data_IF_306426161589
#
_entry.id   IF_306426161589
#
_cell.length_a   1.000
_cell.length_b   1.000
_cell.length_c   1.000
_cell.angle_alpha   90.00
_cell.angle_beta   90.00
_cell.angle_gamma   90.00
#
_symmetry.space_group_name_H-M   'P 1'
#
loop_
_entity.id
_entity.type
_entity.pdbx_description
1 polymer ?
#
# COMPACT_ATOMS: atom_id res chain seq x y z
N UNK A 1 16.66 -3.38 8.23
CA UNK A 1 16.16 -4.68 7.98
C UNK A 1 17.59 -5.34 7.20
N UNK A 2 17.79 -4.84 6.17
CA UNK A 2 19.14 -5.43 5.21
C UNK A 2 20.35 -5.06 5.81
N UNK A 3 20.36 -4.22 6.54
CA UNK A 3 21.50 -4.28 7.35
C UNK A 3 22.11 -4.99 8.15
N UNK A 4 20.47 -5.42 9.11
CA UNK A 4 20.37 -6.35 10.11
C UNK A 4 20.30 -7.69 10.43
N UNK A 5 19.62 -7.94 8.99
CA UNK A 5 19.35 -8.92 8.73
C UNK A 5 19.62 -9.54 7.50
N UNK A 6 20.43 -9.42 6.77
CA UNK A 6 20.95 -9.25 5.55
C UNK A 6 19.97 -10.07 4.56
N UNK A 7 18.88 -9.45 4.51
CA UNK A 7 17.84 -9.88 3.93
C UNK A 7 16.64 -9.07 3.40
N UNK A 8 16.32 -8.59 1.95
CA UNK A 8 14.86 -7.30 1.62
C UNK A 8 14.00 -7.68 2.61
N UNK A 9 13.40 -6.47 3.60
CA UNK A 9 12.63 -6.67 4.34
C UNK A 9 11.57 -7.11 3.37
N UNK A 10 10.53 -7.93 4.55
CA UNK A 10 8.81 -8.14 3.84
C UNK A 10 7.89 -6.80 3.85
N UNK A 11 7.43 -6.80 2.55
CA UNK A 11 6.45 -5.83 2.33
C UNK A 11 5.26 -5.33 3.49
N UNK A 12 4.71 -6.01 3.31
CA UNK A 12 4.16 -5.76 5.16
C UNK A 12 4.99 -5.23 6.11
N UNK A 13 6.18 -5.76 6.29
CA UNK A 13 6.88 -4.96 7.59
C UNK A 13 7.00 -3.28 7.25
N UNK A 14 7.62 -3.21 6.23
CA UNK A 14 7.50 -1.85 5.69
C UNK A 14 6.58 -0.93 5.75
N UNK A 15 5.29 -1.93 5.11
CA UNK A 15 3.78 -1.02 5.26
C UNK A 15 3.65 -0.89 7.03
N UNK A 16 3.29 -1.92 7.74
CA UNK A 16 3.21 -1.48 9.13
C UNK A 16 3.89 -1.00 10.00
N UNK A 17 5.17 -0.57 9.72
CA UNK A 17 6.06 0.18 10.47
C UNK A 17 6.19 1.78 10.10
N UNK A 18 5.53 2.24 8.69
CA UNK A 18 5.23 3.78 8.16
C UNK A 18 3.83 4.14 8.70
N UNK A 19 2.86 3.19 8.91
CA UNK A 19 1.57 3.02 8.98
C UNK A 19 1.55 2.89 10.48
N UNK A 20 2.12 2.59 11.68
CA UNK A 20 2.70 2.43 13.04
C UNK A 20 2.90 4.16 13.43
N UNK A 21 3.58 4.47 12.04
CA UNK A 21 4.58 6.63 12.07
C UNK A 21 3.14 7.28 12.11
N UNK A 22 2.47 7.07 10.72
CA UNK A 22 1.37 7.88 10.94
C UNK A 22 0.42 7.88 12.09
N UNK A 23 -0.28 6.63 12.94
CA UNK A 23 -0.90 6.39 13.68
C UNK A 23 -0.56 7.38 14.67
N UNK A 24 1.13 7.31 14.80
CA UNK A 24 1.22 8.17 16.08
C UNK A 24 1.03 9.45 16.04
N UNK A 25 1.31 9.84 15.17
CA UNK A 25 0.80 11.41 14.61
C UNK A 25 -0.71 12.27 14.52
N UNK A 26 -1.76 11.00 14.77
CA UNK A 26 -2.82 11.10 15.30
C UNK A 26 -3.58 10.67 16.48
N UNK A 27 -2.47 10.13 17.44
CA UNK A 27 -2.58 9.89 18.49
C UNK A 27 -1.90 10.98 19.60
N UNK A 28 -0.57 11.22 19.28
CA UNK A 28 -0.29 12.22 20.12
C UNK A 28 -0.45 13.54 20.02
N UNK A 29 -0.90 14.29 20.74
CA UNK A 29 -1.05 15.25 20.47
C UNK A 29 0.42 16.42 19.91
N UNK A 30 0.21 17.94 19.47
CA UNK A 30 0.86 18.54 19.11
C UNK A 30 1.45 18.47 17.76
N UNK A 31 1.54 17.32 16.95
CA UNK A 31 1.68 17.06 15.84
C UNK A 31 0.53 16.76 14.88
N UNK A 32 1.28 17.51 13.42
CA UNK A 32 -0.03 17.21 12.50
C UNK A 32 0.27 15.73 11.97
N UNK A 33 -1.36 15.06 11.47
CA UNK A 33 -1.46 13.95 10.56
C UNK A 33 -0.42 13.74 9.41
N UNK A 34 0.07 13.30 8.77
CA UNK A 34 0.60 13.05 7.22
C UNK A 34 -0.78 13.00 6.71
N UNK A 35 -0.97 14.41 5.42
CA UNK A 35 -2.36 14.53 4.58
C UNK A 35 -1.98 13.59 3.48
N UNK A 36 -0.97 12.41 3.28
CA UNK A 36 -0.72 12.02 2.12
C UNK A 36 -1.12 10.62 2.82
N UNK A 37 -2.10 9.64 1.49
CA UNK A 37 -1.88 8.05 1.19
C UNK A 37 -0.75 7.81 0.20
N UNK A 38 -0.75 6.40 0.61
CA UNK A 38 0.12 5.61 -0.04
C UNK A 38 -0.18 4.93 -0.87
N UNK A 39 0.39 4.19 -1.88
CA UNK A 39 0.13 2.88 -2.59
C UNK A 39 1.72 2.83 -2.46
N UNK A 40 2.01 1.52 -1.77
CA UNK A 40 3.26 0.59 -1.48
C UNK A 40 3.05 -0.78 -2.65
N UNK A 41 4.46 -0.93 -3.16
CA UNK A 41 4.02 -1.72 -4.33
C UNK A 41 5.78 -2.90 -4.36
N UNK A 42 5.43 -4.49 -4.06
CA UNK A 42 7.04 -4.95 -4.32
C UNK A 42 6.19 -6.23 -3.72
N UNK A 43 7.37 -6.86 -4.33
CA UNK A 43 7.65 -8.74 -3.93
C UNK A 43 8.45 -9.23 -3.20
N UNK A 44 8.18 -10.13 -2.61
CA UNK A 44 8.74 -11.05 -1.28
C UNK A 44 8.44 -11.94 -1.52
N UNK A 45 9.84 -12.87 -0.93
CA UNK A 45 9.74 -14.50 -1.11
C UNK A 45 8.19 -15.16 -0.53
N UNK A 46 7.52 -14.40 0.26
CA UNK A 46 6.31 -14.78 1.34
C UNK A 46 5.49 -14.64 0.64
N UNK A 47 4.82 -14.00 -0.10
CA UNK A 47 3.34 -13.46 -0.75
C UNK A 47 3.46 -13.35 -2.63
N UNK A 48 4.83 -13.12 -2.92
CA UNK A 48 4.69 -12.70 -4.22
C UNK A 48 4.62 -10.95 -4.26
N UNK A 49 4.02 -10.51 -5.44
CA UNK A 49 3.77 -9.37 -6.04
C UNK A 49 2.53 -8.88 -4.83
N UNK A 50 2.92 -8.12 -4.14
CA UNK A 50 1.93 -6.99 -3.50
C UNK A 50 1.54 -5.79 -3.35
N UNK A 51 0.20 -5.09 -3.41
CA UNK A 51 0.22 -3.50 -3.11
C UNK A 51 -0.99 -3.63 -2.01
N UNK A 52 -0.47 -2.43 -1.26
CA UNK A 52 -0.99 -2.01 -0.23
C UNK A 52 -1.25 -0.66 -0.40
N UNK A 53 -2.55 -0.10 -0.14
CA UNK A 53 -3.07 1.31 0.04
C UNK A 53 -2.87 1.78 1.64
N UNK A 54 -2.07 2.73 2.19
CA UNK A 54 -2.88 3.05 3.25
C UNK A 54 -2.92 5.01 3.31
N UNK A 55 -3.98 5.11 4.46
CA UNK A 55 -4.83 6.59 4.12
C UNK A 55 -3.69 7.57 5.90
N UNK A 56 -4.05 8.89 5.67
CA UNK A 56 -3.54 9.78 6.62
C UNK A 56 -3.96 8.75 8.37
N UNK A 57 -4.89 8.15 8.47
CA UNK A 57 -5.04 7.91 9.80
C UNK A 57 -3.74 6.68 10.40
N UNK A 58 -3.43 6.30 9.09
CA UNK A 58 -2.03 5.13 9.54
C UNK A 58 -2.93 3.46 9.41
N UNK A 59 -4.65 3.44 9.10
CA UNK A 59 -4.82 2.57 8.40
C UNK A 59 -4.29 1.88 6.81
N UNK A 60 -4.08 0.56 6.88
CA UNK A 60 -3.96 -0.05 5.37
C UNK A 60 -4.19 -1.20 4.96
N UNK A 61 -4.52 -1.21 4.05
CA UNK A 61 -5.03 -2.39 3.74
C UNK A 61 -4.37 -3.26 2.31
N UNK A 62 -4.17 -4.59 1.86
CA UNK A 62 -4.41 -5.47 0.45
C UNK A 62 -5.02 -5.24 -0.43
N UNK A 63 -4.22 -4.63 -1.78
CA UNK A 63 -5.59 -4.98 -2.92
C UNK A 63 -5.12 -5.83 -3.68
N UNK A 64 -6.02 -6.57 -4.43
CA UNK A 64 -5.70 -6.45 -6.09
C UNK A 64 -5.60 -5.43 -7.14
N UNK A 65 -5.94 -4.42 -7.10
CA UNK A 65 -5.84 -3.81 -7.99
C UNK A 65 -6.35 -2.13 -7.22
N UNK A 66 -6.10 -0.90 -7.07
CA UNK A 66 -6.45 0.03 -6.44
C UNK A 66 -5.75 1.68 -6.68
N UNK A 67 -6.91 2.17 -6.32
CA UNK A 67 -6.30 4.18 -7.02
C UNK A 67 -6.99 4.98 -5.86
N UNK A 68 -5.74 6.18 -5.77
CA UNK A 68 -5.86 6.96 -4.11
C UNK A 68 -5.85 8.31 -5.59
N UNK A 69 -6.80 9.78 -4.87
CA UNK A 69 -6.71 10.56 -5.15
C UNK A 69 -8.25 11.24 -5.76
N UNK A 70 -8.05 11.70 -6.66
CA UNK A 70 -9.15 12.66 -7.78
C UNK A 70 -9.63 11.32 -8.45
N UNK A 71 -11.44 11.33 -8.63
CA UNK A 71 -11.84 10.32 -9.17
C UNK A 71 -11.37 9.17 -8.77
N UNK A 72 -11.06 8.20 -7.64
CA UNK A 72 -10.28 7.28 -7.51
C UNK A 72 -11.71 6.47 -7.71
N UNK A 73 -13.03 6.81 -7.46
CA UNK A 73 -14.16 5.77 -7.73
C UNK A 73 -14.46 5.62 -8.50
N UNK A 74 -14.11 6.49 -10.06
CA UNK A 74 -14.44 5.74 -11.26
C UNK A 74 -13.20 5.12 -11.72
N UNK A 75 -11.75 5.48 -11.11
CA UNK A 75 -11.14 4.56 -11.57
C UNK A 75 -10.62 2.74 -11.46
N UNK A 76 -11.52 3.26 -9.86
CA UNK A 76 -11.60 1.84 -9.21
C UNK A 76 -13.21 0.91 -9.77
N UNK A 77 -14.64 1.60 -10.28
CA UNK A 77 -14.99 1.26 -11.38
C UNK A 77 -14.30 -0.27 -12.48
N UNK A 78 -13.53 1.27 -13.20
CA UNK A 78 -13.21 0.77 -14.54
C UNK A 78 -11.82 -0.67 -14.12
N UNK A 79 -11.16 -0.27 -13.38
CA UNK A 79 -10.65 -1.54 -12.55
C UNK A 79 -11.25 -2.70 -11.83
N UNK A 80 -12.53 -2.78 -11.66
CA UNK A 80 -13.26 -3.77 -11.38
C UNK A 80 -14.01 -4.71 -12.73
N UNK A 81 -14.04 -3.61 -14.10
CA UNK A 81 -14.49 -4.35 -15.36
C UNK A 81 -13.38 -5.03 -16.10
N UNK A 82 -11.99 -4.15 -15.84
CA UNK A 82 -11.08 -4.70 -16.87
C UNK A 82 -9.89 -5.17 -16.58
N UNK A 83 -9.83 -5.35 -14.92
CA UNK A 83 -8.72 -6.38 -14.16
C UNK A 83 -8.73 -7.90 -13.92
N UNK A 84 -8.38 -8.76 -14.60
CA UNK A 84 -8.39 -10.11 -14.28
C UNK A 84 -7.47 -11.01 -13.69
N UNK A 85 -7.82 -11.04 -12.68
CA UNK A 85 -6.90 -11.76 -11.22
C UNK A 85 -5.95 -13.11 -11.96
N UNK A 86 -4.94 -13.13 -12.07
CA UNK A 86 -4.16 -14.38 -12.92
C UNK A 86 -4.21 -14.66 -13.97
N UNK A 87 -5.01 -13.17 -14.95
CA UNK A 87 -4.57 -13.43 -16.42
C UNK A 87 -4.11 -12.21 -16.79
N UNK A 88 -3.87 -10.99 -16.34
CA UNK A 88 -3.30 -10.15 -16.58
C UNK A 88 -1.36 -9.69 -16.79
N UNK A 89 -1.17 -9.69 -17.86
CA UNK A 89 0.26 -9.50 -17.81
C UNK A 89 0.80 -8.24 -17.53
N UNK A 90 2.27 -8.30 -17.54
CA UNK A 90 2.88 -6.99 -17.15
C UNK A 90 2.44 -6.39 -18.62
N UNK A 91 2.60 -6.55 -19.75
CA UNK A 91 2.45 -5.35 -21.12
C UNK A 91 0.89 -4.95 -21.20
N UNK A 92 -0.02 -5.96 -20.36
CA UNK A 92 -1.50 -5.69 -20.66
C UNK A 92 -1.88 -4.88 -19.52
N UNK A 93 -1.07 -3.87 -18.44
CA UNK A 93 -1.43 -4.01 -17.33
C UNK A 93 -0.98 -2.08 -17.49
#
# INVERSE_FOLDING_TARGET
YLLTYQEPAPIEYIVSRLCNIKQAYTQYGGKRPFGVSFLYMGWDKHYGYQLYQSDPSGNFGGWKATCVGHNSQTAISILKQEYKIGETKLNDA
#
